data_IF_236661307308
#
_entry.id   IF_236661307308
#
_cell.length_a   1.000
_cell.length_b   1.000
_cell.length_c   1.000
_cell.angle_alpha   90.00
_cell.angle_beta   90.00
_cell.angle_gamma   90.00
#
_symmetry.space_group_name_H-M   'P 1'
#
loop_
_entity.id
_entity.type
_entity.pdbx_description
1 polymer ?
#
# COMPACT_ATOMS: atom_id res chain seq x y z
N UNK A 1 -7.14 31.13 3.73
CA UNK A 1 -5.79 30.96 3.46
C UNK A 1 -5.16 30.58 1.61
N UNK A 2 -4.92 31.62 1.26
CA UNK A 2 -4.58 31.75 -0.17
C UNK A 2 -3.30 31.82 -0.09
N UNK A 3 -2.82 30.53 -1.17
CA UNK A 3 -1.34 30.60 -1.51
C UNK A 3 -1.12 31.38 -2.29
N UNK A 4 0.05 31.96 -2.63
CA UNK A 4 0.85 32.65 -3.49
C UNK A 4 1.62 31.96 -4.36
N UNK A 5 0.88 32.19 -6.09
CA UNK A 5 1.94 31.75 -6.63
C UNK A 5 3.30 32.41 -6.84
N UNK A 6 4.09 31.80 -7.11
CA UNK A 6 5.79 31.97 -7.23
C UNK A 6 6.23 32.14 -8.29
N UNK A 7 5.67 33.40 -9.31
CA UNK A 7 6.35 33.87 -10.46
C UNK A 7 7.59 34.12 -10.52
N UNK A 8 8.72 33.22 -11.11
CA UNK A 8 10.11 33.45 -11.33
C UNK A 8 9.89 34.12 -12.41
N UNK A 9 11.06 35.16 -12.15
CA UNK A 9 11.35 36.25 -13.13
C UNK A 9 12.66 35.81 -14.22
N UNK A 10 12.51 35.68 -15.17
CA UNK A 10 13.50 35.26 -15.89
C UNK A 10 14.26 36.57 -16.88
N UNK A 11 15.42 36.65 -16.11
CA UNK A 11 15.99 38.14 -17.16
C UNK A 11 15.77 37.57 -18.55
N UNK A 12 15.70 38.79 -19.50
CA UNK A 12 15.54 38.99 -21.06
C UNK A 12 16.88 38.17 -21.49
N UNK A 13 16.88 37.25 -22.10
CA UNK A 13 18.23 36.74 -22.79
C UNK A 13 18.70 38.28 -23.28
N UNK A 14 19.74 38.45 -22.79
CA UNK A 14 20.68 39.54 -23.28
C UNK A 14 21.88 38.90 -24.48
N UNK A 15 21.78 37.77 -24.97
CA UNK A 15 22.43 37.24 -26.18
C UNK A 15 21.15 37.40 -26.92
N UNK A 16 20.09 36.87 -27.04
CA UNK A 16 19.10 37.30 -28.13
C UNK A 16 18.92 39.15 -28.74
N UNK A 17 19.19 39.76 -27.71
CA UNK A 17 18.98 40.69 -27.88
C UNK A 17 20.45 41.45 -28.75
N UNK A 18 21.73 41.18 -28.56
CA UNK A 18 22.70 41.20 -28.81
C UNK A 18 22.63 40.75 -29.99
N UNK A 19 22.34 39.91 -30.71
CA UNK A 19 21.94 39.12 -32.40
C UNK A 19 20.98 40.10 -33.15
N UNK A 20 19.80 40.24 -32.43
CA UNK A 20 18.90 41.04 -33.28
C UNK A 20 19.81 42.70 -33.35
N UNK A 21 20.01 43.56 -32.61
CA UNK A 21 21.32 43.91 -32.57
C UNK A 21 22.47 44.15 -33.70
N UNK A 22 23.22 43.05 -34.18
CA UNK A 22 23.59 42.48 -34.86
C UNK A 22 23.29 42.68 -36.21
N UNK A 23 21.79 41.85 -36.13
CA UNK A 23 21.30 41.55 -37.34
C UNK A 23 20.63 43.33 -38.12
N UNK A 24 19.96 43.94 -36.77
CA UNK A 24 19.94 45.18 -37.40
C UNK A 24 20.87 46.51 -37.73
N UNK A 25 22.34 46.47 -37.24
CA UNK A 25 23.23 46.99 -37.88
C UNK A 25 23.77 46.29 -39.12
N UNK A 26 23.70 45.24 -39.65
CA UNK A 26 24.16 44.59 -40.96
C UNK A 26 22.95 45.46 -41.89
N UNK A 27 21.68 45.21 -41.59
CA UNK A 27 20.63 45.59 -42.73
C UNK A 27 20.66 47.30 -42.71
N UNK A 28 21.14 48.09 -41.77
CA UNK A 28 21.20 49.54 -41.31
C UNK A 28 22.55 49.49 -42.70
N UNK A 29 23.63 48.79 -42.26
CA UNK A 29 25.03 48.76 -42.74
C UNK A 29 24.65 48.54 -44.92
N UNK A 30 23.80 47.09 -45.20
CA UNK A 30 23.26 47.08 -46.42
C UNK A 30 22.31 48.38 -46.83
N UNK A 31 21.38 49.07 -46.31
CA UNK A 31 20.75 50.12 -46.86
C UNK A 31 21.39 51.00 -46.61
N UNK A 32 22.66 51.66 -46.03
CA UNK A 32 23.73 52.36 -46.44
C UNK A 32 24.24 52.17 -47.81
N UNK A 33 24.37 51.24 -48.31
CA UNK A 33 25.01 50.78 -49.28
C UNK A 33 24.28 50.36 -50.17
N UNK A 34 22.71 50.34 -50.29
CA UNK A 34 21.84 50.60 -51.72
C UNK A 34 21.82 52.11 -51.42
N UNK A 35 21.39 52.70 -50.44
CA UNK A 35 21.30 54.21 -50.90
C UNK A 35 22.48 54.98 -51.40
N UNK A 36 23.78 54.98 -51.50
CA UNK A 36 25.45 54.65 -51.92
C UNK A 36 24.99 54.47 -53.49
N UNK A 37 24.58 53.42 -53.34
CA UNK A 37 24.57 53.10 -55.42
C UNK A 37 23.61 53.58 -55.58
N UNK A 38 22.72 54.32 -55.37
CA UNK A 38 21.31 54.61 -55.83
C UNK A 38 21.44 56.28 -55.81
N UNK A 39 22.35 56.58 -54.75
CA UNK A 39 23.21 58.35 -55.38
C UNK A 39 23.87 58.31 -56.12
N UNK A 40 25.15 57.23 -57.07
CA UNK A 40 25.53 57.20 -57.91
C UNK A 40 25.14 56.94 -59.37
N UNK A 41 23.83 56.13 -59.08
CA UNK A 41 22.92 56.00 -59.92
C UNK A 41 22.23 57.10 -59.85
N UNK A 42 21.91 57.73 -59.38
CA UNK A 42 20.98 58.94 -59.35
C UNK A 42 21.76 60.45 -59.89
N UNK A 43 23.10 60.23 -59.76
CA UNK A 43 24.14 61.34 -60.40
C UNK A 43 24.29 60.88 -61.24
N UNK A 44 24.55 59.32 -61.71
CA UNK A 44 24.54 59.22 -63.46
C UNK A 44 24.09 59.65 -64.43
N UNK A 45 22.22 59.36 -63.69
CA UNK A 45 21.11 59.68 -64.13
C UNK A 45 21.01 61.16 -64.62
N UNK A 46 21.20 62.29 -63.55
CA UNK A 46 20.96 63.55 -63.74
C UNK A 46 22.42 64.10 -64.85
N UNK A 47 23.22 63.45 -65.15
CA UNK A 47 24.17 63.94 -66.08
C UNK A 47 23.48 63.59 -67.95
N UNK A 48 22.45 62.72 -67.44
CA UNK A 48 21.75 62.04 -68.84
C UNK A 48 20.23 63.20 -68.57
N UNK A 49 19.89 64.11 -68.57
CA UNK A 49 18.85 65.01 -69.03
C UNK A 49 18.77 65.30 -70.55
N UNK A 50 17.50 65.03 -70.88
CA UNK A 50 15.88 64.64 -70.32
C UNK A 50 15.07 63.60 -71.52
N UNK A 51 14.51 62.15 -70.76
CA UNK A 51 13.49 61.99 -71.24
C UNK A 51 13.37 61.15 -72.56
N UNK A 52 13.55 59.80 -72.86
CA UNK A 52 12.73 58.82 -72.88
C UNK A 52 12.89 57.60 -72.45
N UNK A 53 13.84 57.25 -72.03
CA UNK A 53 14.39 55.92 -71.95
C UNK A 53 13.77 55.37 -70.10
N UNK A 54 13.97 56.72 -69.24
CA UNK A 54 13.64 56.51 -68.21
C UNK A 54 12.19 56.11 -67.62
N UNK A 55 11.25 56.78 -69.03
CA UNK A 55 10.08 56.00 -68.70
C UNK A 55 9.59 54.83 -68.91
N UNK A 56 10.02 54.26 -69.81
CA UNK A 56 9.91 52.80 -70.24
C UNK A 56 10.55 52.03 -69.31
N UNK A 57 12.02 52.21 -68.85
CA UNK A 57 12.47 51.60 -67.41
C UNK A 57 11.05 51.72 -66.26
N UNK A 58 10.50 52.86 -65.95
CA UNK A 58 9.65 52.75 -64.88
C UNK A 58 8.64 51.44 -65.35
N UNK A 59 8.01 51.84 -66.68
CA UNK A 59 7.10 50.99 -67.06
C UNK A 59 7.32 49.65 -67.04
N UNK A 60 8.64 49.16 -67.13
CA UNK A 60 9.25 47.62 -66.95
C UNK A 60 9.05 47.32 -65.23
N UNK A 61 9.65 48.11 -64.74
CA UNK A 61 9.97 47.92 -63.48
C UNK A 61 8.38 48.06 -62.68
N UNK A 62 7.49 49.00 -63.19
CA UNK A 62 5.87 48.62 -62.72
C UNK A 62 5.51 46.91 -63.48
N UNK A 63 6.17 46.58 -64.32
CA UNK A 63 5.33 45.35 -64.77
C UNK A 63 5.70 44.41 -64.16
N UNK A 64 7.30 44.62 -63.65
CA UNK A 64 8.47 43.15 -62.97
C UNK A 64 7.40 43.81 -61.99
N UNK A 65 7.40 44.31 -60.47
CA UNK A 65 6.39 44.70 -59.50
C UNK A 65 5.28 44.00 -59.46
N UNK A 66 4.38 44.29 -60.41
CA UNK A 66 3.29 43.42 -60.53
C UNK A 66 3.44 42.21 -60.87
N UNK A 67 4.14 41.55 -61.84
CA UNK A 67 4.58 40.49 -61.60
C UNK A 67 4.53 39.76 -60.50
N UNK A 68 5.85 40.04 -59.59
CA UNK A 68 6.58 39.77 -58.60
C UNK A 68 5.21 39.83 -57.28
N UNK A 69 4.26 41.14 -56.90
CA UNK A 69 2.84 41.00 -56.44
C UNK A 69 2.09 39.94 -56.37
N UNK A 70 2.05 39.48 -57.91
CA UNK A 70 1.07 38.71 -57.79
C UNK A 70 1.50 37.35 -57.54
N UNK A 71 2.77 36.94 -57.44
CA UNK A 71 3.86 35.66 -57.52
C UNK A 71 3.54 35.44 -55.96
N UNK A 72 3.86 36.88 -55.16
CA UNK A 72 4.19 36.65 -53.32
C UNK A 72 2.70 36.35 -53.26
N UNK A 73 1.57 37.09 -53.61
CA UNK A 73 0.31 36.68 -53.28
C UNK A 73 0.20 35.21 -53.48
N UNK A 74 -0.15 34.69 -54.66
CA UNK A 74 0.49 32.94 -54.66
C UNK A 74 0.76 32.38 -53.32
N UNK A 75 2.04 33.10 -53.61
CA UNK A 75 3.06 31.97 -52.53
C UNK A 75 2.19 32.13 -50.88
N UNK A 76 1.59 33.72 -50.84
CA UNK A 76 0.91 33.64 -49.21
C UNK A 76 -0.07 33.07 -49.40
N UNK A 77 -1.43 32.52 -50.46
CA UNK A 77 -1.99 31.71 -50.20
C UNK A 77 -1.70 30.11 -50.18
N UNK A 78 -0.72 29.97 -51.38
CA UNK A 78 0.25 28.15 -50.89
C UNK A 78 0.46 28.19 -49.54
N UNK A 79 1.08 29.13 -48.64
CA UNK A 79 1.49 28.82 -47.62
C UNK A 79 0.51 29.29 -46.39
N UNK A 80 -0.28 29.70 -46.73
CA UNK A 80 -1.68 29.43 -46.01
C UNK A 80 -2.40 28.40 -45.80
N UNK A 81 -2.86 27.56 -47.45
CA UNK A 81 -3.51 26.52 -47.21
C UNK A 81 -2.38 25.28 -46.61
N UNK A 82 -0.86 25.41 -46.41
CA UNK A 82 -0.15 24.42 -46.17
C UNK A 82 -0.12 24.63 -44.43
N UNK A 83 -0.21 25.84 -44.19
CA UNK A 83 -0.06 26.00 -42.66
C UNK A 83 -1.54 25.36 -42.36
N UNK A 84 -2.60 25.40 -42.50
CA UNK A 84 -4.01 25.09 -42.04
C UNK A 84 -4.16 24.25 -42.38
N UNK A 85 -3.36 23.17 -43.77
CA UNK A 85 -3.35 21.42 -43.71
C UNK A 85 -2.47 20.99 -42.55
N UNK A 86 -1.29 21.48 -42.72
CA UNK A 86 -0.32 20.87 -41.45
C UNK A 86 -0.65 20.96 -40.47
N UNK A 87 -1.63 22.34 -39.46
CA UNK A 87 -1.53 22.36 -38.08
C UNK A 87 -2.76 21.36 -37.97
N UNK A 88 -4.04 21.25 -38.67
CA UNK A 88 -5.60 21.13 -38.34
C UNK A 88 -5.32 19.57 -38.29
N UNK A 89 -4.00 19.14 -39.11
CA UNK A 89 -3.16 17.43 -38.92
C UNK A 89 -2.82 17.16 -37.85
N UNK A 90 -1.89 18.24 -37.34
CA UNK A 90 -0.58 17.95 -36.48
C UNK A 90 -1.29 18.13 -34.95
N UNK A 91 -2.29 19.30 -35.01
CA UNK A 91 -3.23 19.67 -33.69
C UNK A 91 -4.26 18.45 -33.49
N UNK A 92 -4.71 17.82 -34.82
CA UNK A 92 -5.86 16.36 -34.33
C UNK A 92 -4.81 15.36 -33.97
N UNK A 93 -3.98 15.03 -34.21
CA UNK A 93 -2.44 14.01 -34.11
C UNK A 93 -2.80 14.39 -32.09
N UNK A 94 -2.36 15.47 -32.08
CA UNK A 94 -1.76 16.22 -30.65
C UNK A 94 -2.85 15.77 -29.26
N UNK A 95 -4.10 16.25 -30.36
CA UNK A 95 -5.53 16.04 -29.14
C UNK A 95 -6.32 15.06 -29.08
N UNK A 96 -6.01 13.61 -30.29
CA UNK A 96 -6.07 12.94 -30.06
C UNK A 96 -5.51 12.06 -28.65
N UNK A 97 -4.15 11.98 -29.43
CA UNK A 97 -3.08 11.19 -27.97
C UNK A 97 -4.20 11.89 -26.64
N UNK A 98 -3.51 12.66 -26.33
CA UNK A 98 -4.23 13.41 -25.00
C UNK A 98 -5.30 13.01 -24.94
N UNK A 99 -6.52 13.04 -25.30
CA UNK A 99 -7.89 12.85 -25.04
C UNK A 99 -7.60 11.02 -24.83
N UNK A 100 -7.22 10.04 -25.63
CA UNK A 100 -7.14 9.21 -25.37
C UNK A 100 -6.12 8.35 -23.90
N UNK A 101 -5.12 9.57 -23.88
CA UNK A 101 -4.52 9.39 -22.48
C UNK A 101 -5.46 9.67 -21.10
N UNK A 102 -6.41 10.95 -21.55
CA UNK A 102 -7.39 11.03 -20.24
C UNK A 102 -8.76 10.17 -19.99
N UNK A 103 -9.13 9.48 -21.54
CA UNK A 103 -10.06 8.71 -21.11
C UNK A 103 -8.98 7.40 -21.03
N UNK A 104 -8.55 6.85 -21.02
CA UNK A 104 -7.35 5.38 -20.05
C UNK A 104 -7.60 5.71 -18.98
N UNK A 105 -7.17 6.70 -18.27
CA UNK A 105 -7.41 7.30 -17.13
C UNK A 105 -8.74 7.19 -16.20
N UNK A 106 -9.39 7.34 -16.59
CA UNK A 106 -10.57 7.84 -16.53
C UNK A 106 -11.27 6.19 -15.92
N UNK A 107 -11.30 5.70 -17.55
CA UNK A 107 -11.60 4.30 -17.58
C UNK A 107 -11.07 3.51 -16.33
N UNK A 108 -9.82 3.45 -16.20
CA UNK A 108 -9.31 2.90 -15.02
C UNK A 108 -9.83 3.27 -13.56
N UNK A 109 -9.66 4.42 -13.26
CA UNK A 109 -10.75 4.70 -12.35
C UNK A 109 -11.71 3.92 -11.95
N UNK A 110 -12.46 4.41 -13.28
CA UNK A 110 -13.78 4.08 -12.89
C UNK A 110 -14.25 2.23 -12.89
N UNK A 111 -13.41 1.72 -13.87
CA UNK A 111 -12.86 0.23 -13.56
C UNK A 111 -12.82 0.03 -11.82
N UNK A 112 -12.12 0.71 -11.56
CA UNK A 112 -11.19 0.02 -10.20
C UNK A 112 -12.35 0.35 -9.06
N UNK A 113 -13.25 1.46 -9.12
CA UNK A 113 -14.19 1.60 -8.15
C UNK A 113 -15.40 0.42 -8.73
N UNK A 114 -16.10 0.07 -9.69
CA UNK A 114 -16.61 -0.88 -10.24
C UNK A 114 -16.53 -2.29 -9.85
N UNK A 115 -15.33 -2.56 -10.17
CA UNK A 115 -14.35 -4.31 -10.01
C UNK A 115 -14.70 -3.72 -8.19
N UNK A 116 -14.35 -2.75 -7.55
CA UNK A 116 -14.53 -3.01 -5.42
C UNK A 116 -16.35 -3.09 -5.85
N UNK A 117 -17.18 -2.79 -6.33
CA UNK A 117 -18.83 -2.72 -6.11
C UNK A 117 -18.99 -3.83 -5.78
N UNK A 118 -18.62 -4.96 -7.22
CA UNK A 118 -18.87 -6.07 -7.83
C UNK A 118 -18.16 -7.04 -6.64
N UNK A 119 -16.86 -6.73 -5.80
CA UNK A 119 -16.12 -7.52 -5.30
C UNK A 119 -17.00 -7.87 -3.85
N UNK A 120 -17.93 -6.82 -3.60
CA UNK A 120 -18.74 -6.46 -2.45
C UNK A 120 -19.94 -7.40 -2.79
N UNK A 121 -20.77 -6.71 -3.65
CA UNK A 121 -21.84 -7.67 -3.80
C UNK A 121 -21.47 -9.17 -4.09
N UNK A 122 -20.38 -9.56 -4.90
CA UNK A 122 -19.81 -10.63 -4.54
C UNK A 122 -19.66 -11.72 -3.86
N UNK A 123 -19.83 -10.85 -2.43
CA UNK A 123 -19.36 -10.80 -1.14
C UNK A 123 -17.71 -11.51 -0.52
N UNK A 124 -16.92 -10.97 -1.98
CA UNK A 124 -15.26 -11.49 -1.54
C UNK A 124 -14.75 -10.71 -0.50
N UNK A 125 -15.24 -9.52 -0.20
CA UNK A 125 -14.69 -8.98 1.05
C UNK A 125 -15.07 -9.91 2.26
N UNK A 126 -16.00 -11.15 2.32
CA UNK A 126 -16.01 -12.19 2.79
C UNK A 126 -15.03 -12.97 2.90
N UNK A 127 -14.31 -12.92 1.99
CA UNK A 127 -13.62 -14.32 1.52
C UNK A 127 -12.16 -14.58 2.20
N UNK A 128 -11.53 -13.39 2.45
CA UNK A 128 -10.51 -13.26 3.24
C UNK A 128 -10.88 -13.31 4.96
N UNK A 129 -11.75 -12.64 5.54
CA UNK A 129 -12.76 -12.94 6.66
C UNK A 129 -13.16 -14.84 6.72
N UNK A 130 -13.32 -15.42 5.62
CA UNK A 130 -13.87 -16.86 5.76
C UNK A 130 -12.29 -17.83 6.07
N UNK A 131 -11.81 -17.46 5.19
CA UNK A 131 -10.24 -18.22 5.14
C UNK A 131 -9.46 -17.72 6.40
N UNK A 132 -9.82 -16.63 7.37
CA UNK A 132 -9.05 -16.39 8.81
C UNK A 132 -9.55 -16.92 9.62
N UNK A 133 -11.45 -17.25 9.42
CA UNK A 133 -12.04 -17.96 10.41
C UNK A 133 -11.42 -19.68 10.29
N UNK A 134 -11.85 -19.82 8.92
CA UNK A 134 -11.37 -21.45 8.38
C UNK A 134 -9.87 -21.58 8.93
N UNK A 135 -8.53 -21.12 9.16
CA UNK A 135 -7.81 -21.09 10.01
C UNK A 135 -7.53 -20.84 11.26
N UNK A 136 -8.34 -20.21 11.65
CA UNK A 136 -8.94 -20.39 13.30
C UNK A 136 -9.96 -21.66 13.78
N UNK A 137 -10.87 -22.12 13.11
CA UNK A 137 -11.12 -23.90 13.25
C UNK A 137 -10.46 -25.14 12.99
N UNK A 138 -9.51 -24.50 11.84
CA UNK A 138 -8.44 -25.87 11.38
C UNK A 138 -7.60 -25.71 12.92
N UNK A 139 -7.37 -24.51 13.39
CA UNK A 139 -6.29 -24.64 14.23
C UNK A 139 -7.06 -24.70 15.44
N UNK A 140 -8.15 -24.76 15.96
CA UNK A 140 -9.30 -25.55 17.12
C UNK A 140 -9.39 -26.89 17.02
N UNK A 141 -10.13 -27.33 15.99
CA UNK A 141 -9.65 -28.77 15.47
C UNK A 141 -8.27 -29.29 15.81
N UNK A 142 -7.19 -29.19 15.34
CA UNK A 142 -6.05 -29.41 15.50
C UNK A 142 -5.37 -29.60 17.06
N UNK A 143 -5.96 -28.75 17.73
CA UNK A 143 -5.71 -28.89 19.39
C UNK A 143 -6.67 -29.89 19.74
N UNK A 144 -7.91 -29.89 19.63
CA UNK A 144 -8.79 -30.71 20.12
C UNK A 144 -8.92 -32.02 19.79
N UNK A 145 -7.87 -32.58 18.77
CA UNK A 145 -7.76 -34.03 18.15
C UNK A 145 -6.20 -34.10 18.88
N UNK A 146 -5.19 -33.08 18.73
CA UNK A 146 -4.13 -33.69 19.95
C UNK A 146 -4.49 -33.83 21.18
N UNK A 147 -5.86 -33.25 21.85
CA UNK A 147 -5.93 -32.85 23.38
C UNK A 147 -6.34 -34.70 23.73
N UNK A 148 -7.23 -35.05 22.08
CA UNK A 148 -8.52 -36.51 22.15
C UNK A 148 -7.49 -37.51 22.48
N UNK A 149 -6.28 -37.70 21.70
CA UNK A 149 -5.09 -38.19 21.74
C UNK A 149 -4.56 -38.28 22.89
N UNK A 150 -4.20 -37.67 23.95
CA UNK A 150 -3.37 -37.24 24.75
C UNK A 150 -4.26 -37.72 25.80
N UNK A 151 -5.91 -37.57 25.79
CA UNK A 151 -6.72 -38.19 26.79
C UNK A 151 -6.49 -39.79 26.73
N UNK A 152 -6.85 -39.93 25.74
CA UNK A 152 -6.79 -41.54 25.15
C UNK A 152 -5.88 -42.20 25.88
N UNK A 153 -4.57 -41.84 25.28
CA UNK A 153 -3.46 -42.08 26.17
C UNK A 153 -3.08 -41.73 27.66
N UNK A 154 -3.53 -40.75 28.30
CA UNK A 154 -3.62 -40.95 29.86
C UNK A 154 -4.67 -41.77 30.28
N UNK A 155 -5.66 -41.88 29.90
CA UNK A 155 -6.55 -42.93 30.29
C UNK A 155 -6.15 -44.46 30.19
N UNK A 156 -5.07 -44.62 29.93
CA UNK A 156 -4.55 -45.93 30.09
C UNK A 156 -3.65 -45.89 31.58
N UNK A 157 -3.01 -44.77 31.45
CA UNK A 157 -2.37 -44.71 33.20
C UNK A 157 -3.20 -45.36 34.62
N UNK A 158 -2.10 -46.13 35.28
CA UNK A 158 -2.90 -46.46 36.57
C UNK A 158 -2.56 -45.98 37.81
N UNK A 159 -3.43 -45.88 38.68
CA UNK A 159 -2.70 -45.24 39.99
C UNK A 159 -1.45 -45.85 40.75
N UNK A 160 -0.91 -47.29 40.30
CA UNK A 160 0.01 -48.05 40.82
C UNK A 160 1.27 -47.56 40.51
N UNK A 161 1.25 -47.09 39.37
CA UNK A 161 2.56 -46.57 38.55
C UNK A 161 2.64 -44.78 38.19
N UNK A 162 3.17 -44.40 39.46
CA UNK A 162 3.16 -42.96 39.58
C UNK A 162 4.64 -41.96 38.51
N UNK A 163 5.37 -42.84 38.32
CA UNK A 163 6.50 -42.57 37.34
C UNK A 163 6.13 -42.58 36.08
N UNK A 164 4.70 -43.13 35.08
CA UNK A 164 4.39 -42.69 33.98
C UNK A 164 4.27 -41.39 33.56
N UNK A 165 4.79 -41.19 32.54
CA UNK A 165 4.41 -39.94 31.71
C UNK A 165 3.03 -39.53 31.34
N UNK A 166 2.72 -38.32 31.54
CA UNK A 166 1.59 -37.51 30.94
C UNK A 166 1.89 -37.36 29.64
N UNK A 167 0.95 -37.92 29.17
CA UNK A 167 0.62 -37.06 27.16
C UNK A 167 0.07 -35.36 27.02
N UNK A 168 1.11 -34.50 26.86
CA UNK A 168 0.77 -33.23 26.98
C UNK A 168 -0.14 -32.83 26.04
N UNK A 169 -0.88 -32.20 27.31
CA UNK A 169 -2.34 -31.30 26.71
C UNK A 169 -2.35 -29.63 26.11
N UNK A 170 -2.21 -29.56 25.48
CA UNK A 170 -2.56 -28.04 24.93
C UNK A 170 -3.75 -26.88 25.33
N UNK A 171 -3.69 -25.86 25.42
CA UNK A 171 -4.58 -25.28 26.46
C UNK A 171 -5.21 -25.12 24.71
N UNK A 172 -6.55 -24.17 25.47
CA UNK A 172 -7.64 -23.64 24.11
C UNK A 172 -6.89 -22.76 23.29
N UNK A 173 -5.51 -21.68 23.48
CA UNK A 173 -4.61 -21.14 22.60
C UNK A 173 -3.86 -21.67 21.81
N UNK A 174 -3.58 -22.89 21.76
CA UNK A 174 -2.84 -23.90 21.29
C UNK A 174 -1.17 -24.10 21.90
N UNK A 175 -1.21 -23.41 23.32
CA UNK A 175 0.43 -23.56 23.30
C UNK A 175 0.26 -24.29 24.72
N UNK A 176 1.28 -24.75 24.96
CA UNK A 176 1.66 -25.88 26.23
C UNK A 176 1.31 -24.82 27.86
N UNK A 177 1.07 -25.73 28.86
CA UNK A 177 1.64 -25.01 29.74
C UNK A 177 2.55 -25.12 30.87
N UNK A 178 3.22 -24.15 31.34
CA UNK A 178 4.35 -24.07 31.77
C UNK A 178 4.67 -25.13 32.72
N UNK A 179 3.17 -24.85 33.37
CA UNK A 179 2.70 -25.61 34.70
C UNK A 179 2.76 -26.99 34.31
N UNK A 180 2.62 -27.24 33.14
CA UNK A 180 2.29 -29.12 32.79
C UNK A 180 3.13 -29.88 33.16
N UNK A 181 2.69 -30.71 34.23
CA UNK A 181 3.43 -31.77 34.63
C UNK A 181 3.76 -33.07 34.02
N UNK A 182 5.27 -33.41 33.46
CA UNK A 182 5.44 -34.11 32.81
C UNK A 182 5.31 -35.97 33.42
N UNK A 183 4.97 -36.14 34.48
CA UNK A 183 4.91 -37.10 35.53
C UNK A 183 4.02 -36.76 36.06
N UNK A 184 3.15 -38.20 36.96
CA UNK A 184 1.86 -38.11 37.52
C UNK A 184 2.32 -38.17 39.30
N UNK A 185 3.31 -38.59 39.54
CA UNK A 185 4.43 -38.24 40.44
C UNK A 185 4.24 -36.31 40.86
N UNK A 186 4.92 -35.63 39.48
CA UNK A 186 4.94 -34.25 39.93
C UNK A 186 3.50 -33.45 40.49
N UNK A 187 2.45 -33.86 39.14
CA UNK A 187 1.27 -33.68 39.78
C UNK A 187 0.73 -33.61 41.10
N UNK A 188 1.16 -34.96 41.76
CA UNK A 188 0.54 -35.06 43.14
C UNK A 188 1.62 -34.52 44.11
N UNK A 189 2.70 -33.85 43.34
CA UNK A 189 3.21 -33.03 44.30
C UNK A 189 2.83 -31.66 44.12
N UNK A 190 2.45 -30.74 43.99
CA UNK A 190 1.68 -29.35 43.34
C UNK A 190 1.23 -28.81 44.77
N UNK A 191 1.66 -27.69 44.89
CA UNK A 191 0.97 -26.86 46.19
C UNK A 191 -0.86 -26.91 45.59
N UNK A 192 -1.44 -26.36 46.45
CA UNK A 192 -2.89 -25.64 46.40
C UNK A 192 -2.79 -24.84 45.22
N UNK A 193 -1.96 -23.58 45.45
CA UNK A 193 -1.24 -22.38 44.33
C UNK A 193 -1.15 -22.71 43.37
N UNK A 194 -0.32 -23.80 42.83
CA UNK A 194 0.11 -24.53 42.09
C UNK A 194 -0.98 -24.79 40.78
N UNK A 195 -1.47 -25.84 41.86
CA UNK A 195 -3.10 -26.57 41.31
C UNK A 195 -4.37 -25.77 40.71
N UNK A 196 -4.58 -24.58 41.61
CA UNK A 196 -5.19 -23.92 41.00
C UNK A 196 -4.64 -23.01 40.10
N UNK A 197 -3.92 -22.59 39.44
CA UNK A 197 -3.22 -22.01 38.26
C UNK A 197 -3.40 -23.08 37.58
N UNK A 198 -3.06 -24.16 37.84
CA UNK A 198 -2.97 -25.27 36.27
C UNK A 198 -4.81 -25.63 35.89
N UNK A 199 -5.78 -25.35 37.16
CA UNK A 199 -6.97 -25.37 36.51
C UNK A 199 -7.47 -24.29 35.97
N UNK A 200 -6.56 -23.12 36.12
CA UNK A 200 -7.36 -21.65 35.24
C UNK A 200 -6.51 -21.86 34.26
N UNK A 201 -5.27 -22.43 33.73
CA UNK A 201 -4.74 -22.48 32.59
C UNK A 201 -5.32 -22.97 31.22
N UNK A 202 -6.13 -23.90 31.67
CA UNK A 202 -7.31 -25.40 31.10
C UNK A 202 -8.56 -24.47 30.94
N UNK A 203 -8.81 -23.15 31.70
CA UNK A 203 -10.33 -22.66 31.57
C UNK A 203 -11.50 -23.95 32.28
N UNK A 204 -10.69 -24.51 33.55
CA UNK A 204 -11.66 -25.26 34.33
C UNK A 204 -12.21 -24.36 35.56
N UNK A 205 -13.15 -25.51 35.84
CA UNK A 205 -13.52 -24.58 36.97
C UNK A 205 -12.70 -24.29 39.23
N UNK A 206 -12.23 -23.36 39.58
CA UNK A 206 -11.96 -23.57 40.62
C UNK A 206 -12.53 -23.75 41.72
N UNK A 207 -11.75 -24.57 42.83
CA UNK A 207 -11.88 -24.90 43.94
C UNK A 207 -10.93 -24.43 45.23
N UNK A 208 -11.06 -24.39 46.13
CA UNK A 208 -10.04 -23.76 47.32
C UNK A 208 -9.65 -25.01 47.76
N UNK A 209 -10.49 -26.44 47.63
CA UNK A 209 -9.57 -27.39 47.82
C UNK A 209 -8.57 -28.03 46.89
N UNK A 210 -7.58 -28.28 46.95
CA UNK A 210 -6.37 -28.96 46.25
C UNK A 210 -6.94 -30.33 45.53
N UNK A 211 -6.84 -31.17 46.38
CA UNK A 211 -7.62 -32.33 46.01
C UNK A 211 -9.29 -32.15 44.70
N UNK A 212 -9.58 -31.69 44.80
CA UNK A 212 -10.87 -30.62 44.35
C UNK A 212 -10.02 -30.12 42.36
N UNK A 213 -9.56 -29.65 43.05
CA UNK A 213 -8.40 -28.47 41.35
C UNK A 213 -8.22 -30.07 40.43
N UNK A 214 -6.98 -31.18 41.68
CA UNK A 214 -6.33 -31.97 40.99
C UNK A 214 -7.06 -33.15 40.06
N UNK A 215 -8.54 -33.59 41.02
CA UNK A 215 -9.61 -34.29 40.46
C UNK A 215 -10.65 -33.82 39.11
N UNK A 216 -10.19 -31.94 38.99
CA UNK A 216 -10.63 -31.74 38.25
C UNK A 216 -10.20 -31.56 36.64
N UNK A 217 -8.75 -31.64 37.04
CA UNK A 217 -7.72 -31.19 36.42
C UNK A 217 -7.28 -32.95 35.60
N UNK A 218 -7.63 -33.41 36.73
CA UNK A 218 -7.34 -35.79 36.09
C UNK A 218 -8.19 -35.81 35.35
N UNK A 219 -9.53 -35.49 35.65
CA UNK A 219 -10.81 -36.01 34.84
C UNK A 219 -10.76 -34.95 33.34
N UNK A 220 -10.07 -33.80 33.41
CA UNK A 220 -10.12 -33.57 31.92
C UNK A 220 -8.85 -33.58 30.89
N UNK A 221 -7.84 -34.25 32.10
CA UNK A 221 -7.16 -35.08 31.26
C UNK A 221 -7.04 -37.09 31.01
N UNK A 222 -8.30 -37.04 30.95
CA UNK A 222 -8.69 -38.89 30.68
C UNK A 222 -8.28 -39.81 31.99
N UNK A 223 -7.58 -39.01 32.93
CA UNK A 223 -7.53 -40.15 33.74
C UNK A 223 -8.49 -40.81 34.64
N UNK A 224 -8.27 -41.55 34.37
CA UNK A 224 -10.19 -42.66 34.96
C UNK A 224 -9.94 -42.85 36.86
N UNK A 225 -8.95 -42.21 37.43
CA UNK A 225 -9.09 -42.57 38.43
C UNK A 225 -8.79 -41.22 39.56
N UNK A 226 -9.19 -40.88 40.62
CA UNK A 226 -9.56 -39.33 41.13
C UNK A 226 -8.70 -39.72 42.82
N UNK A 227 -8.51 -38.31 43.40
CA UNK A 227 -8.01 -38.57 44.76
C UNK A 227 -9.10 -38.62 45.87
N UNK A 228 -8.69 -39.48 46.78
CA UNK A 228 -9.72 -39.40 47.77
C UNK A 228 -9.79 -38.90 48.75
N UNK A 229 -10.29 -37.39 49.29
CA UNK A 229 -9.85 -36.61 50.71
C UNK A 229 -9.86 -37.59 51.40
N UNK A 230 -8.63 -37.99 52.33
CA UNK A 230 -8.35 -38.69 53.57
C UNK A 230 -9.35 -37.80 54.58
N UNK A 231 -10.06 -38.36 55.35
CA UNK A 231 -11.00 -37.48 56.47
C UNK A 231 -10.14 -37.70 57.58
N UNK A 232 -9.72 -36.13 58.41
CA UNK A 232 -9.51 -35.90 59.17
C UNK A 232 -9.29 -36.88 60.48
N UNK A 233 -8.45 -37.80 60.73
CA UNK A 233 -8.85 -38.76 61.84
C UNK A 233 -9.04 -37.85 62.82
N UNK A 234 -10.06 -37.98 64.36
CA UNK A 234 -10.21 -37.43 65.30
C UNK A 234 -8.90 -37.87 65.80
N UNK A 235 -8.30 -37.05 66.30
CA UNK A 235 -6.87 -37.63 67.23
C UNK A 235 -7.64 -38.34 68.52
N UNK A 236 -7.40 -39.21 68.93
CA UNK A 236 -7.34 -39.96 69.63
C UNK A 236 -6.59 -39.31 71.07
N UNK A 237 -6.53 -38.36 71.69
CA UNK A 237 -6.23 -37.55 72.85
C UNK A 237 -6.42 -37.43 74.18
N UNK A 238 -6.89 -38.04 75.02
CA UNK A 238 -6.82 -38.04 76.15
C UNK A 238 -7.80 -39.25 77.13
N UNK A 239 -6.95 -40.24 77.27
CA UNK A 239 -7.37 -40.83 78.12
C UNK A 239 -6.76 -41.08 79.76
N UNK A 240 -7.34 -40.37 80.24
CA UNK A 240 -7.42 -40.09 82.16
C UNK A 240 -7.39 -41.16 82.73
N UNK A 241 -6.50 -42.09 82.68
CA UNK A 241 -6.77 -43.08 83.75
C UNK A 241 -6.55 -42.42 85.48
N UNK A 242 -7.53 -42.90 85.86
CA UNK A 242 -7.12 -42.14 87.48
C UNK A 242 -6.86 -43.50 88.60
N UNK A 243 -6.00 -43.70 89.49
CA UNK A 243 -6.55 -44.99 89.72
C UNK A 243 -6.74 -45.31 91.27
N UNK A 244 -7.44 -46.29 91.55
CA UNK A 244 -7.87 -46.73 92.71
C UNK A 244 -6.97 -46.52 94.08
N UNK A 245 -7.39 -46.17 94.66
CA UNK A 245 -6.77 -45.42 96.32
C UNK A 245 -7.92 -46.34 97.34
N UNK A 246 -7.05 -47.51 97.50
CA UNK A 246 -7.48 -48.00 98.65
C UNK A 246 -7.28 -47.76 100.11
N UNK A 247 -7.79 -47.70 101.15
CA UNK A 247 -7.21 -47.93 102.18
C UNK A 247 -8.46 -47.55 103.44
N UNK A 248 -9.06 -48.25 104.15
CA UNK A 248 -9.58 -48.28 105.98
C UNK A 248 -10.63 -47.51 106.04
#
# INVERSE_FOLDING_TARGET
MSQKGNRTYVPPDVAGMKELLGVMTSTLGHLGQTLDTLKDQSNRVAVLGPQMDSAHQIHQLRRAMRAQEKKQDMRVEDLTHLIKDVLKEEIAQMLEEEINALIAEEIKLQVDEQVKVQLVQLGLDGLEAQAKLGEKQVKDVRVALINSDSRTTNSKLRANNLDDCLAIMLKPDGEESELFPQELRTLFAYNNDTAKALVRDYGLPESELREENLNAFMAHAGIQFHLVPVPPTPNTSGFVTHPLGTAI
#
